data_IF_242211042222
#
_entry.id   IF_242211042222
#
_cell.length_a   1.000
_cell.length_b   1.000
_cell.length_c   1.000
_cell.angle_alpha   90.00
_cell.angle_beta   90.00
_cell.angle_gamma   90.00
#
_symmetry.space_group_name_H-M   'P 1'
#
loop_
_entity.id
_entity.type
_entity.pdbx_description
1 polymer ?
#
# COMPACT_ATOMS: atom_id res chain seq x y z
N UNK A 1 4.41 4.00 -17.28
CA UNK A 1 4.42 3.48 -15.87
C UNK A 1 5.82 3.20 -15.38
N UNK A 2 5.98 2.79 -14.66
CA UNK A 2 7.45 2.89 -13.62
C UNK A 2 6.51 1.75 -12.58
N UNK A 3 7.89 1.00 -12.32
CA UNK A 3 7.42 -0.12 -11.22
C UNK A 3 8.50 1.31 -10.01
N UNK A 4 6.91 0.81 -8.88
CA UNK A 4 7.98 1.46 -7.60
C UNK A 4 8.60 0.04 -7.07
N UNK A 5 10.01 0.79 -6.94
CA UNK A 5 11.09 -0.18 -6.26
C UNK A 5 11.20 -0.87 -5.14
N UNK A 6 10.11 -0.06 -3.96
CA UNK A 6 9.89 -0.41 -2.97
C UNK A 6 8.88 -1.49 -3.08
N UNK A 7 7.89 -1.49 -3.85
CA UNK A 7 7.36 -3.23 -3.90
C UNK A 7 8.14 -4.21 -3.97
N UNK A 8 9.29 -4.35 -4.28
CA UNK A 8 10.39 -5.34 -4.48
C UNK A 8 10.88 -5.67 -2.91
N UNK A 9 10.86 -4.72 -1.83
CA UNK A 9 11.49 -4.98 -0.66
C UNK A 9 10.26 -5.59 0.33
N UNK A 10 8.89 -5.71 -0.59
CA UNK A 10 7.54 -5.48 0.36
C UNK A 10 7.10 -6.99 0.28
N UNK A 11 7.47 -7.66 1.79
CA UNK A 11 7.04 -9.10 1.53
C UNK A 11 5.75 -9.90 0.80
N UNK A 12 4.69 -9.34 1.17
CA UNK A 12 3.47 -9.44 0.76
C UNK A 12 3.26 -9.50 -0.88
N UNK A 13 3.79 -8.24 -1.58
CA UNK A 13 4.05 -8.30 -2.87
C UNK A 13 4.70 -9.02 -3.38
N UNK A 14 6.12 -9.89 -2.80
CA UNK A 14 7.03 -10.52 -3.53
C UNK A 14 6.26 -12.00 -3.06
N UNK A 15 5.45 -12.27 -2.45
CA UNK A 15 5.02 -13.64 -2.45
C UNK A 15 3.69 -13.65 -3.04
N UNK A 16 2.96 -12.33 -3.12
CA UNK A 16 1.91 -12.51 -4.42
C UNK A 16 2.41 -12.38 -5.79
N UNK A 17 3.64 -11.74 -6.23
CA UNK A 17 4.25 -12.70 -7.96
C UNK A 17 4.74 -13.40 -7.72
N UNK A 18 5.23 -14.10 -6.62
CA UNK A 18 5.76 -15.51 -6.88
C UNK A 18 4.42 -16.74 -7.46
N UNK A 19 3.17 -16.78 -6.45
CA UNK A 19 2.32 -17.43 -6.60
C UNK A 19 1.38 -17.28 -7.81
N UNK A 20 1.38 -15.84 -8.54
CA UNK A 20 1.17 -15.43 -9.51
C UNK A 20 1.85 -15.78 -10.96
N UNK A 21 3.42 -15.68 -10.57
CA UNK A 21 4.03 -16.52 -11.91
C UNK A 21 4.23 -17.69 -11.96
N UNK A 22 4.24 -18.65 -10.76
CA UNK A 22 3.88 -19.95 -10.88
C UNK A 22 2.43 -20.74 -11.72
N UNK A 23 1.34 -19.72 -11.29
CA UNK A 23 -0.05 -20.06 -11.96
C UNK A 23 0.38 -19.75 -13.50
N UNK A 24 1.15 -18.81 -13.44
CA UNK A 24 1.26 -18.18 -15.59
C UNK A 24 1.84 -18.99 -16.46
N UNK A 25 3.19 -19.43 -15.35
CA UNK A 25 4.25 -20.54 -16.27
C UNK A 25 3.38 -21.95 -16.43
N UNK A 26 2.36 -22.33 -15.16
CA UNK A 26 1.46 -24.02 -15.66
C UNK A 26 0.49 -23.25 -16.58
N UNK A 27 0.18 -21.99 -16.72
CA UNK A 27 -0.49 -22.37 -17.75
C UNK A 27 0.25 -21.93 -19.43
N UNK A 28 0.46 -21.45 -19.25
CA UNK A 28 1.49 -20.91 -20.46
C UNK A 28 2.57 -21.22 -21.13
N UNK A 29 3.22 -22.05 -20.53
CA UNK A 29 4.27 -22.67 -21.04
C UNK A 29 3.67 -23.93 -21.70
N UNK A 30 3.64 -23.91 -22.74
CA UNK A 30 3.34 -25.02 -23.64
C UNK A 30 4.68 -25.07 -24.80
N UNK A 31 4.59 -26.35 -25.47
CA UNK A 31 6.08 -26.26 -26.31
C UNK A 31 5.86 -25.86 -27.42
N UNK A 32 5.25 -25.51 -28.11
CA UNK A 32 5.04 -24.33 -29.45
C UNK A 32 5.06 -22.80 -28.72
N UNK A 33 4.96 -22.61 -27.72
CA UNK A 33 5.37 -21.08 -27.15
C UNK A 33 6.85 -20.65 -26.89
N UNK A 34 6.82 -19.76 -28.20
CA UNK A 34 8.20 -18.93 -28.67
C UNK A 34 8.55 -18.65 -26.83
N UNK A 35 9.84 -18.20 -26.70
CA UNK A 35 10.73 -17.44 -25.70
C UNK A 35 10.04 -16.14 -25.19
N UNK A 36 10.02 -15.42 -26.43
CA UNK A 36 9.85 -13.90 -26.78
C UNK A 36 7.98 -13.79 -26.22
N UNK A 37 7.63 -14.52 -26.86
CA UNK A 37 6.26 -14.04 -27.08
C UNK A 37 5.72 -14.78 -24.99
N UNK A 38 6.18 -15.75 -24.74
CA UNK A 38 5.81 -15.86 -23.08
C UNK A 38 6.74 -14.67 -22.41
N UNK A 39 8.21 -14.34 -22.66
CA UNK A 39 8.77 -13.03 -21.72
C UNK A 39 7.45 -11.75 -21.59
N UNK A 40 7.08 -11.71 -23.11
CA UNK A 40 6.43 -10.55 -23.15
C UNK A 40 5.24 -10.72 -22.18
N UNK A 41 4.30 -11.40 -22.38
CA UNK A 41 2.89 -11.76 -22.06
C UNK A 41 3.62 -11.98 -20.40
N UNK A 42 4.19 -12.74 -20.15
CA UNK A 42 4.78 -12.33 -18.49
C UNK A 42 4.97 -10.88 -17.71
N UNK A 43 5.93 -10.20 -18.70
CA UNK A 43 5.90 -9.02 -18.41
C UNK A 43 4.41 -7.76 -18.99
N UNK A 44 3.55 -8.29 -19.48
CA UNK A 44 2.66 -7.44 -19.31
C UNK A 44 1.28 -7.79 -18.38
N UNK A 45 1.26 -9.42 -17.76
CA UNK A 45 0.81 -10.04 -16.67
C UNK A 45 1.08 -9.11 -15.39
N UNK A 46 2.48 -9.29 -15.39
CA UNK A 46 3.17 -8.72 -13.96
C UNK A 46 2.77 -7.37 -13.86
N UNK A 47 2.61 -6.47 -15.19
CA UNK A 47 2.17 -4.99 -14.80
C UNK A 47 1.09 -4.68 -14.85
N UNK A 48 0.12 -5.68 -14.66
CA UNK A 48 -1.43 -5.80 -14.40
C UNK A 48 -1.66 -5.92 -13.16
N UNK A 49 -1.01 -7.34 -12.36
CA UNK A 49 -0.91 -7.96 -11.08
C UNK A 49 -0.39 -6.48 -10.22
N UNK A 50 0.82 -5.66 -10.60
CA UNK A 50 1.45 -4.60 -9.83
C UNK A 50 0.77 -3.31 -9.84
N UNK A 51 -0.44 -2.75 -10.74
CA UNK A 51 -0.91 -1.80 -10.70
C UNK A 51 -2.01 -1.87 -10.29
N UNK A 52 -2.68 -3.43 -9.94
CA UNK A 52 -4.03 -3.83 -9.36
C UNK A 52 -3.43 -3.71 -7.96
N UNK A 53 -2.52 -4.51 -7.60
CA UNK A 53 -1.82 -4.12 -5.93
C UNK A 53 -1.62 -2.40 -5.66
N UNK A 54 -0.51 -2.21 -6.07
CA UNK A 54 -0.95 -0.67 -5.85
C UNK A 54 -1.87 0.41 -5.85
N UNK A 55 -2.81 0.15 -6.66
CA UNK A 55 -4.30 0.71 -6.22
C UNK A 55 -4.70 -0.20 -4.98
N UNK A 56 -5.22 -0.96 -4.78
CA UNK A 56 -5.52 -1.52 -3.57
C UNK A 56 -5.00 -1.18 -1.95
N UNK A 57 -3.53 -0.86 -2.24
CA UNK A 57 -2.97 -0.64 -1.39
C UNK A 57 -2.70 0.92 -0.94
N UNK A 58 -3.10 1.25 -2.18
CA UNK A 58 -3.59 3.17 -1.83
C UNK A 58 -4.61 2.99 -1.37
N UNK A 59 -5.75 2.38 -1.79
CA UNK A 59 -7.22 2.63 -0.94
C UNK A 59 -6.85 2.46 0.23
N UNK A 60 -6.60 1.07 0.78
CA UNK A 60 -6.35 0.95 1.93
C UNK A 60 -5.25 1.86 3.05
N UNK A 61 -4.56 2.36 2.49
CA UNK A 61 -3.88 3.52 3.10
C UNK A 61 -5.07 4.50 3.14
N UNK A 62 -5.26 4.70 2.16
CA UNK A 62 -6.47 5.97 2.30
C UNK A 62 -7.45 5.63 3.06
N UNK A 63 -8.15 4.86 3.11
CA UNK A 63 -9.27 4.43 4.68
C UNK A 63 -8.52 3.94 5.99
N UNK A 64 -7.68 4.12 6.32
CA UNK A 64 -6.63 4.38 7.53
C UNK A 64 -6.45 5.82 7.72
N UNK A 65 -5.85 6.51 6.76
CA UNK A 65 -6.16 7.99 6.92
C UNK A 65 -7.49 8.65 7.34
N UNK A 66 -7.98 8.45 6.56
CA UNK A 66 -9.81 8.45 6.86
C UNK A 66 -9.86 7.91 7.94
N UNK A 67 -9.70 7.28 8.60
CA UNK A 67 -9.78 6.54 10.07
C UNK A 67 -9.65 7.25 11.13
N UNK A 68 -8.28 8.20 10.94
CA UNK A 68 -7.12 8.85 11.84
C UNK A 68 -7.87 10.01 12.34
N UNK A 69 -8.03 10.82 11.00
CA UNK A 69 -8.89 12.04 10.74
C UNK A 69 -9.93 12.14 11.41
N UNK A 70 -10.62 11.04 11.33
CA UNK A 70 -11.71 11.24 11.81
C UNK A 70 -11.84 10.79 13.53
N UNK A 71 -10.85 10.15 13.77
CA UNK A 71 -10.53 9.88 15.56
C UNK A 71 -9.69 11.26 15.79
N UNK A 72 -9.07 11.76 14.78
CA UNK A 72 -8.33 13.52 15.38
C UNK A 72 -9.66 14.37 15.66
N UNK A 73 -10.19 14.14 15.09
CA UNK A 73 -11.91 15.32 14.96
C UNK A 73 -12.29 15.31 16.32
N UNK A 74 -12.39 13.63 16.98
CA UNK A 74 -13.49 13.41 17.95
C UNK A 74 -12.88 13.66 19.42
N UNK A 75 -11.13 14.02 19.16
CA UNK A 75 -10.66 13.82 20.73
C UNK A 75 -10.56 15.31 20.63
N UNK A 76 -10.18 16.33 19.61
CA UNK A 76 -9.99 17.55 19.71
C UNK A 76 -11.24 17.83 20.18
N UNK A 77 -12.54 17.46 19.66
CA UNK A 77 -13.96 18.09 20.32
C UNK A 77 -13.62 17.52 21.86
N UNK A 78 -13.12 16.68 22.46
CA UNK A 78 -13.19 16.14 23.64
C UNK A 78 -12.05 16.68 24.46
N UNK A 79 -11.26 16.82 24.01
CA UNK A 79 -10.09 18.25 24.69
C UNK A 79 -10.64 19.45 25.00
N UNK A 80 -11.39 19.69 24.08
CA UNK A 80 -12.30 21.52 24.45
C UNK A 80 -13.29 21.19 25.54
N UNK A 81 -14.01 20.46 25.64
CA UNK A 81 -15.03 20.06 26.52
C UNK A 81 -14.70 19.57 27.77
N UNK A 82 -13.36 18.62 27.88
CA UNK A 82 -12.97 18.64 28.86
C UNK A 82 -11.50 19.11 29.00
N UNK A 83 -10.38 19.92 29.19
CA UNK A 83 -9.28 20.21 28.97
C UNK A 83 -8.32 20.17 29.75
N UNK A 84 -8.64 18.65 30.90
CA UNK A 84 -7.88 18.47 32.10
C UNK A 84 -7.59 17.15 31.70
N UNK A 85 -7.95 16.38 31.03
CA UNK A 85 -7.76 15.31 30.51
C UNK A 85 -6.32 14.93 30.07
N UNK A 86 -5.27 14.47 30.72
CA UNK A 86 -3.99 14.64 30.25
C UNK A 86 -3.94 12.87 29.24
N UNK A 87 -5.18 12.15 29.70
CA UNK A 87 -4.85 10.87 28.32
C UNK A 87 -5.47 11.40 26.91
N UNK A 88 -6.61 12.24 26.70
CA UNK A 88 -6.78 12.82 25.55
C UNK A 88 -5.83 13.69 25.01
N UNK A 89 -4.98 14.23 25.91
CA UNK A 89 -3.76 14.83 25.33
C UNK A 89 -2.74 13.80 24.92
N UNK A 90 -2.23 12.63 25.77
CA UNK A 90 -1.21 12.15 25.05
C UNK A 90 -1.85 10.90 23.64
N UNK A 91 -3.14 10.51 23.39
CA UNK A 91 -3.85 9.79 22.03
C UNK A 91 -3.75 10.96 21.18
N UNK A 92 -3.82 12.43 21.88
CA UNK A 92 -3.89 13.34 20.21
C UNK A 92 -2.46 13.98 19.80
N UNK A 93 -1.22 13.32 20.63
CA UNK A 93 0.32 13.49 20.43
C UNK A 93 0.59 11.94 19.46
N UNK A 94 0.09 10.64 20.20
CA UNK A 94 0.16 9.68 19.64
C UNK A 94 -0.69 9.48 17.86
N UNK A 95 -1.67 10.55 17.73
CA UNK A 95 -2.46 10.08 16.64
C UNK A 95 -1.86 10.95 15.34
N UNK A 96 -1.43 12.12 15.83
CA UNK A 96 -0.21 13.35 15.29
C UNK A 96 0.55 12.37 14.51
N UNK A 97 1.50 11.96 15.23
CA UNK A 97 2.75 11.79 15.28
C UNK A 97 2.62 10.37 14.32
N UNK A 98 1.43 9.50 14.28
CA UNK A 98 1.05 8.27 13.08
C UNK A 98 0.78 8.84 11.80
N UNK A 99 -0.28 9.74 11.94
CA UNK A 99 -0.67 10.35 10.82
C UNK A 99 0.87 11.26 9.76
N UNK A 100 1.63 12.04 10.71
CA UNK A 100 3.05 11.99 10.08
C UNK A 100 3.81 11.34 9.28
N UNK A 101 4.08 10.19 10.02
CA UNK A 101 4.61 9.22 9.32
C UNK A 101 3.86 8.44 8.31
N UNK A 102 2.79 8.28 7.93
CA UNK A 102 1.87 8.16 7.23
C UNK A 102 1.97 8.94 5.58
N UNK A 103 2.05 9.93 6.14
CA UNK A 103 2.58 11.55 5.15
C UNK A 103 3.74 11.30 4.41
N UNK A 104 4.78 11.29 5.73
CA UNK A 104 6.21 10.78 5.10
C UNK A 104 6.78 9.46 4.29
N UNK A 105 5.75 8.56 4.51
CA UNK A 105 5.40 7.33 3.27
C UNK A 105 5.56 7.88 1.80
N UNK A 106 4.52 9.00 2.06
CA UNK A 106 3.98 9.47 0.82
C UNK A 106 4.94 10.29 -0.35
N UNK A 107 6.10 11.03 0.54
CA UNK A 107 7.35 11.68 0.17
C UNK A 107 7.79 11.69 -0.71
N UNK A 108 8.23 10.57 0.29
CA UNK A 108 9.48 9.17 -0.39
C UNK A 108 9.19 8.48 -1.66
N UNK A 109 7.62 8.45 -2.27
CA UNK A 109 6.99 7.95 -3.63
C UNK A 109 7.32 8.82 -4.40
N UNK A 110 7.56 10.56 -4.17
CA UNK A 110 7.37 11.31 -5.35
C UNK A 110 8.41 11.56 -5.51
N UNK A 111 9.71 11.39 -4.50
CA UNK A 111 11.29 11.91 -5.35
C UNK A 111 11.35 10.41 -5.62
#
# INVERSE_FOLDING_TARGET
>A
WTLNSQLLIEKGYIQKIKNELEVFFQCNKKQDTSLQILWDTMKAYLRGITIAYTANRNKEKWKKQNLLIKRLKELEDRSMKAPGDKQTKNDLILLKHELNILEQEDLIKTM
#
